data_IF_110140060374
#
_entry.id   IF_110140060374
#
_cell.length_a   1.000
_cell.length_b   1.000
_cell.length_c   1.000
_cell.angle_alpha   90.00
_cell.angle_beta   90.00
_cell.angle_gamma   90.00
#
_symmetry.space_group_name_H-M   'P 1'
#
loop_
_entity.id
_entity.type
_entity.pdbx_description
1 polymer ?
#
# COMPACT_ATOMS: atom_id res chain seq x y z
N UNK A 1 8.15 16.41 21.13
CA UNK A 1 7.86 15.13 19.70
C UNK A 1 9.13 15.03 18.88
N UNK A 2 10.58 14.29 19.18
CA UNK A 2 11.60 15.26 18.91
C UNK A 2 11.84 13.86 17.40
N UNK A 3 11.92 13.92 15.83
CA UNK A 3 12.60 13.73 15.04
C UNK A 3 13.45 13.18 15.11
N UNK A 4 13.99 11.82 16.10
CA UNK A 4 16.14 11.23 16.55
C UNK A 4 15.68 11.22 14.56
N UNK A 5 16.51 11.85 14.01
CA UNK A 5 17.54 11.28 12.85
C UNK A 5 18.23 10.54 13.07
N UNK A 6 18.48 9.10 13.48
CA UNK A 6 19.04 8.23 13.84
C UNK A 6 20.60 7.82 13.11
N UNK A 7 21.42 8.59 13.48
CA UNK A 7 22.99 7.83 12.50
C UNK A 7 22.89 6.24 12.36
N UNK A 8 22.83 6.04 11.05
CA UNK A 8 22.72 4.65 10.99
C UNK A 8 23.80 4.29 10.17
N UNK A 9 24.68 3.24 10.67
CA UNK A 9 25.64 2.68 9.96
C UNK A 9 25.85 2.76 8.28
N UNK A 10 26.84 3.12 7.49
CA UNK A 10 26.47 2.90 6.42
C UNK A 10 26.61 1.60 5.44
N UNK A 11 26.30 0.20 6.25
CA UNK A 11 25.57 -0.71 5.90
C UNK A 11 23.89 -1.12 5.87
N UNK A 12 23.29 -0.50 7.22
CA UNK A 12 22.16 -0.24 7.24
C UNK A 12 21.39 0.38 6.38
N UNK A 13 22.31 1.99 5.81
CA UNK A 13 21.74 2.55 5.03
C UNK A 13 22.06 1.75 3.65
N UNK A 14 23.00 1.16 2.97
CA UNK A 14 22.65 0.74 2.20
C UNK A 14 21.75 -0.17 2.01
N UNK A 15 21.49 -1.52 3.29
CA UNK A 15 20.53 -2.18 2.61
C UNK A 15 19.52 -1.69 2.70
N UNK A 16 18.54 -0.53 3.55
CA UNK A 16 16.93 -0.13 3.43
C UNK A 16 17.35 0.66 2.19
N UNK A 17 18.14 1.42 1.24
CA UNK A 17 17.84 2.00 0.22
C UNK A 17 17.70 0.87 -1.10
N UNK A 18 18.68 -0.43 -0.51
CA UNK A 18 19.03 -1.31 -1.71
C UNK A 18 16.96 -1.88 -1.99
N UNK A 19 16.49 -2.10 -0.68
CA UNK A 19 15.04 -2.58 -0.66
C UNK A 19 14.57 -1.67 -1.35
N UNK A 20 14.52 -0.53 -1.21
CA UNK A 20 13.37 0.57 -2.12
C UNK A 20 13.85 0.63 -3.65
N UNK A 21 15.40 0.53 -4.04
CA UNK A 21 15.52 0.18 -5.69
C UNK A 21 15.32 -0.99 -6.33
N UNK A 22 14.27 -0.80 -7.22
CA UNK A 22 14.37 -1.40 -8.17
C UNK A 22 15.33 -2.39 -8.45
N UNK A 23 15.20 -3.86 -8.52
CA UNK A 23 16.20 -4.98 -8.88
C UNK A 23 16.83 -4.72 -10.66
N UNK A 24 17.56 -4.88 -11.25
CA UNK A 24 17.98 -4.51 -12.51
C UNK A 24 16.91 -5.12 -13.37
N UNK A 25 16.63 -4.47 -14.63
CA UNK A 25 15.99 -5.42 -15.53
C UNK A 25 14.16 -5.52 -15.54
N UNK A 26 13.93 -5.32 -14.04
CA UNK A 26 12.32 -4.64 -13.60
C UNK A 26 11.95 -3.59 -14.24
N UNK A 27 10.79 -3.72 -14.90
CA UNK A 27 10.35 -2.42 -15.57
C UNK A 27 9.05 -1.89 -14.63
N UNK A 28 9.32 -0.40 -14.86
CA UNK A 28 8.09 0.29 -14.31
C UNK A 28 6.95 0.21 -14.86
N UNK A 29 5.97 -0.82 -15.62
CA UNK A 29 4.63 -0.97 -15.61
C UNK A 29 4.31 0.22 -15.23
N UNK A 30 3.73 1.39 -16.62
CA UNK A 30 3.02 2.16 -16.18
C UNK A 30 1.44 1.95 -17.08
N UNK A 31 0.56 1.95 -16.26
CA UNK A 31 -0.83 1.79 -17.42
C UNK A 31 -1.19 3.15 -18.18
N UNK A 32 -1.72 3.13 -19.42
CA UNK A 32 -1.88 4.49 -20.27
C UNK A 32 -3.48 4.49 -20.56
N UNK A 33 -3.63 4.88 -21.29
CA UNK A 33 -5.44 5.36 -21.56
C UNK A 33 -6.49 4.51 -20.67
N UNK A 34 -7.12 3.80 -21.11
CA UNK A 34 -8.30 3.02 -20.37
C UNK A 34 -7.77 2.67 -18.32
N UNK A 35 -6.96 2.05 -18.96
CA UNK A 35 -6.05 1.20 -18.17
C UNK A 35 -5.17 2.24 -16.29
N UNK A 36 -5.44 3.46 -16.93
CA UNK A 36 -4.78 4.58 -16.19
C UNK A 36 -5.38 5.23 -15.08
N UNK A 37 -4.14 5.14 -13.83
CA UNK A 37 -4.81 5.29 -13.05
C UNK A 37 -6.13 6.27 -12.40
N UNK A 38 -5.49 7.94 -13.27
CA UNK A 38 -6.53 8.70 -13.51
C UNK A 38 -8.02 8.96 -13.95
N UNK A 39 -8.11 7.62 -14.70
CA UNK A 39 -9.01 6.82 -15.65
C UNK A 39 -9.90 5.78 -14.89
N UNK A 40 -9.76 5.45 -13.83
CA UNK A 40 -10.55 4.49 -12.82
C UNK A 40 -11.90 4.53 -13.21
N UNK A 41 -12.69 5.88 -13.29
CA UNK A 41 -13.64 5.81 -13.42
C UNK A 41 -14.25 5.46 -14.61
N UNK A 42 -13.77 5.68 -15.89
CA UNK A 42 -14.05 5.61 -17.53
C UNK A 42 -13.84 3.81 -17.00
N UNK A 43 -13.00 3.12 -16.53
CA UNK A 43 -12.72 1.76 -16.55
C UNK A 43 -13.81 1.33 -15.76
N UNK A 44 -14.38 1.98 -14.70
CA UNK A 44 -15.80 1.13 -14.11
C UNK A 44 -16.52 1.35 -14.94
N UNK A 45 -16.85 2.44 -15.68
CA UNK A 45 -17.96 2.96 -16.39
C UNK A 45 -17.95 1.97 -17.61
N UNK A 46 -16.88 1.03 -18.27
CA UNK A 46 -16.67 0.21 -19.51
C UNK A 46 -17.26 -1.08 -18.55
N UNK A 47 -16.70 -1.40 -17.79
CA UNK A 47 -17.04 -2.88 -17.10
C UNK A 47 -18.68 -3.20 -16.38
N UNK A 48 -19.20 -1.44 -16.35
CA UNK A 48 -20.76 -1.74 -15.82
C UNK A 48 -21.29 -2.00 -17.05
N UNK A 49 -21.42 -1.20 -18.58
CA UNK A 49 -21.76 -1.49 -19.62
C UNK A 49 -21.81 -2.82 -20.24
N UNK A 50 -19.99 -3.34 -19.94
CA UNK A 50 -20.17 -4.90 -20.77
C UNK A 50 -20.71 -5.81 -19.68
N UNK A 51 -21.07 -5.72 -18.53
CA UNK A 51 -22.04 -6.10 -17.60
C UNK A 51 -20.41 -6.99 -16.88
N UNK A 52 -19.67 -7.01 -17.05
CA UNK A 52 -17.94 -7.18 -16.65
C UNK A 52 -18.05 -7.01 -14.89
N UNK A 53 -18.78 -7.80 -13.96
CA UNK A 53 -18.59 -7.45 -12.67
C UNK A 53 -17.50 -6.89 -12.19
N UNK A 54 -17.66 -6.13 -11.26
CA UNK A 54 -16.25 -5.29 -10.75
C UNK A 54 -15.37 -6.82 -9.85
N UNK A 55 -14.40 -6.61 -10.32
CA UNK A 55 -12.44 -7.64 -9.90
C UNK A 55 -12.80 -7.36 -8.39
N UNK A 56 -13.34 -8.35 -7.54
CA UNK A 56 -13.24 -8.15 -6.16
C UNK A 56 -11.96 -8.77 -5.87
N UNK A 57 -10.27 -7.79 -5.82
CA UNK A 57 -9.41 -8.66 -5.07
C UNK A 57 -9.63 -9.41 -4.22
N UNK A 58 -9.27 -10.77 -4.45
CA UNK A 58 -9.29 -11.66 -2.83
C UNK A 58 -8.87 -10.89 -1.22
N UNK A 59 -9.70 -10.70 -0.84
CA UNK A 59 -9.16 -10.28 0.83
C UNK A 59 -8.42 -11.15 1.26
N UNK A 60 -6.86 -10.98 1.44
CA UNK A 60 -6.47 -12.03 2.65
C UNK A 60 -7.33 -12.46 3.54
N UNK A 61 -7.47 -13.14 3.85
CA UNK A 61 -8.06 -13.62 5.21
C UNK A 61 -7.24 -13.24 6.17
N UNK A 62 -7.51 -11.75 7.01
CA UNK A 62 -6.67 -11.29 7.96
C UNK A 62 -8.18 -11.31 8.59
N UNK A 63 -7.75 -12.09 9.83
CA UNK A 63 -8.53 -12.73 11.16
C UNK A 63 -8.87 -11.66 11.59
N UNK A 64 -9.98 -10.95 11.84
CA UNK A 64 -10.47 -9.43 12.18
C UNK A 64 -9.92 -9.62 13.85
N UNK A 65 -9.91 -11.14 14.78
CA UNK A 65 -10.24 -11.27 15.85
C UNK A 65 -8.73 -11.88 16.72
N UNK A 66 -7.86 -11.81 15.46
CA UNK A 66 -6.19 -11.84 16.21
C UNK A 66 -6.06 -10.94 17.48
N UNK A 67 -5.81 -10.63 18.54
CA UNK A 67 -5.34 -9.77 19.25
C UNK A 67 -4.04 -8.82 19.07
N UNK A 68 -4.29 -7.36 18.64
CA UNK A 68 -3.30 -6.83 18.17
C UNK A 68 -2.17 -6.55 19.60
N UNK A 69 -0.78 -7.20 19.32
CA UNK A 69 -0.41 -6.85 21.03
C UNK A 69 0.87 -5.38 20.52
N UNK A 70 1.41 -4.58 20.97
CA UNK A 70 1.62 -3.59 21.49
C UNK A 70 3.50 -4.18 21.00
N UNK A 71 4.30 -4.07 20.00
CA UNK A 71 5.33 -4.40 20.17
C UNK A 71 6.83 -4.08 21.00
N UNK A 72 6.15 -3.49 21.94
CA UNK A 72 6.96 -2.80 23.34
C UNK A 72 6.62 -3.54 24.42
N UNK A 73 5.72 -3.44 24.36
CA UNK A 73 5.55 -4.03 26.26
C UNK A 73 4.59 -4.99 25.68
N UNK A 74 3.98 -5.70 24.64
CA UNK A 74 3.23 -6.73 24.87
C UNK A 74 1.22 -6.83 24.67
N UNK A 75 0.90 -5.95 25.53
CA UNK A 75 0.19 -5.14 26.00
C UNK A 75 -1.20 -5.21 24.86
N UNK A 76 -2.45 -5.91 24.39
CA UNK A 76 -3.32 -5.68 24.23
C UNK A 76 -3.72 -4.19 23.64
N UNK A 77 -3.81 -3.50 22.27
CA UNK A 77 -4.14 -2.56 21.65
C UNK A 77 -5.67 -3.00 21.21
N UNK A 78 -6.45 -1.76 21.03
CA UNK A 78 -7.73 -1.65 20.73
C UNK A 78 -7.99 -1.11 19.57
N UNK A 79 -8.66 -1.55 18.89
CA UNK A 79 -9.14 -0.85 17.50
C UNK A 79 -9.95 0.07 17.82
N UNK A 80 -9.10 1.15 17.76
CA UNK A 80 -10.09 2.86 17.49
C UNK A 80 -10.97 3.14 16.39
N UNK A 81 -10.26 3.29 15.49
CA UNK A 81 -10.58 3.85 14.09
C UNK A 81 -10.42 3.13 12.61
N UNK A 82 -10.77 2.72 11.61
CA UNK A 82 -9.74 2.57 10.79
C UNK A 82 -9.69 4.46 9.47
N UNK A 83 -8.66 4.31 9.35
CA UNK A 83 -8.54 5.31 8.61
C UNK A 83 -8.46 4.99 6.83
N UNK A 84 -9.21 5.44 6.14
CA UNK A 84 -9.55 5.37 4.80
C UNK A 84 -7.96 6.25 4.07
N UNK A 85 -7.21 5.43 3.46
CA UNK A 85 -6.20 6.03 2.86
C UNK A 85 -6.75 7.26 1.95
N UNK A 86 -6.58 8.22 2.66
CA UNK A 86 -6.20 9.80 1.54
C UNK A 86 -6.35 9.24 0.47
N UNK A 87 -6.83 9.81 -0.75
CA UNK A 87 -6.68 9.31 -2.01
C UNK A 87 -5.76 10.48 -2.39
N UNK A 88 -4.29 10.30 -2.15
CA UNK A 88 -2.89 10.83 -2.70
C UNK A 88 -2.97 10.61 -4.20
N UNK A 89 -3.55 11.44 -4.98
CA UNK A 89 -3.03 11.87 -6.42
C UNK A 89 -1.57 11.55 -6.08
N UNK A 90 -1.04 10.50 -6.56
CA UNK A 90 0.65 10.88 -6.88
C UNK A 90 0.77 11.91 -7.94
N UNK A 91 1.89 12.71 -7.69
CA UNK A 91 2.58 13.80 -8.38
C UNK A 91 2.64 13.36 -9.75
#
# INVERSE_FOLDING_TARGET
MLHKYGDVSAEEFIRRFLQHVWPKRFIKIRFYGLLSPGNRHLLNKARKLLGAGRYVKPSSPTDPDQPRCCPACGSALMLVRTLTPLRSRSP
#
